data_IF_114312644008
#
_entry.id   IF_114312644008
#
_cell.length_a   1.000
_cell.length_b   1.000
_cell.length_c   1.000
_cell.angle_alpha   90.00
_cell.angle_beta   90.00
_cell.angle_gamma   90.00
#
_symmetry.space_group_name_H-M   'P 1'
#
loop_
_entity.id
_entity.type
_entity.pdbx_description
1 polymer ?
#
# COMPACT_ATOMS: atom_id res chain seq x y z
N UNK A 1 -18.34 -9.29 11.47
CA UNK A 1 -16.77 -8.45 11.83
C UNK A 1 -15.76 -10.00 11.64
N UNK A 2 -16.33 -10.65 11.38
CA UNK A 2 -15.12 -11.59 11.05
C UNK A 2 -14.18 -11.99 9.95
N UNK A 3 -14.28 -10.79 8.85
CA UNK A 3 -13.53 -10.11 8.60
C UNK A 3 -12.48 -9.11 9.00
N UNK A 4 -11.13 -10.04 8.80
CA UNK A 4 -10.44 -8.62 9.23
C UNK A 4 -9.12 -8.00 8.23
N UNK A 5 -8.36 -7.14 8.46
CA UNK A 5 -7.47 -6.34 8.20
C UNK A 5 -6.26 -6.20 8.29
N UNK A 6 -5.26 -5.83 7.50
CA UNK A 6 -3.42 -6.05 7.77
C UNK A 6 -3.90 -4.47 8.90
N UNK A 7 -4.51 -3.84 9.54
CA UNK A 7 -4.33 -3.31 10.63
C UNK A 7 -4.79 -4.06 12.08
N UNK A 8 -5.54 -5.01 11.90
CA UNK A 8 -5.43 -6.47 12.91
C UNK A 8 -4.36 -6.83 13.07
N UNK A 9 -3.74 -7.17 12.07
CA UNK A 9 -2.17 -8.35 12.10
C UNK A 9 -1.23 -7.16 12.62
N UNK A 10 -0.77 -5.83 12.12
CA UNK A 10 -0.39 -5.32 12.70
C UNK A 10 -0.18 -4.42 14.57
N UNK A 11 -1.56 -4.78 14.83
CA UNK A 11 -1.99 -4.64 16.34
C UNK A 11 -1.31 -5.79 17.07
N UNK A 12 -1.92 -7.36 16.34
CA UNK A 12 -1.27 -8.52 16.92
C UNK A 12 -0.01 -8.75 17.13
N UNK A 13 1.03 -8.09 16.33
CA UNK A 13 2.89 -7.77 16.43
C UNK A 13 2.58 -6.97 17.87
N UNK A 14 1.96 -5.66 17.80
CA UNK A 14 2.26 -4.82 19.00
C UNK A 14 2.12 -5.65 20.03
N UNK A 15 0.96 -6.01 20.26
CA UNK A 15 0.71 -6.91 21.38
C UNK A 15 1.73 -7.62 22.06
N UNK A 16 1.94 -8.48 21.05
CA UNK A 16 2.74 -9.42 21.32
C UNK A 16 4.43 -8.73 21.39
N UNK A 17 4.68 -7.59 20.94
CA UNK A 17 6.07 -7.20 21.00
C UNK A 17 5.66 -6.82 22.70
N UNK A 18 5.10 -6.23 23.63
CA UNK A 18 4.45 -5.56 24.57
C UNK A 18 4.54 -6.64 25.52
N UNK A 19 3.90 -8.26 25.30
CA UNK A 19 4.63 -9.54 26.03
C UNK A 19 5.33 -9.43 26.07
N UNK A 20 6.51 -9.58 25.11
CA UNK A 20 7.86 -10.24 25.18
C UNK A 20 8.68 -9.18 26.18
N UNK A 21 8.14 -7.91 26.06
CA UNK A 21 8.90 -7.19 27.08
C UNK A 21 8.26 -7.25 27.87
N UNK A 22 7.48 -7.42 28.71
CA UNK A 22 6.72 -7.64 30.61
C UNK A 22 7.60 -8.79 30.76
N UNK A 23 7.10 -9.64 30.03
CA UNK A 23 7.47 -11.30 29.94
C UNK A 23 8.85 -11.88 29.86
N UNK A 24 9.75 -11.11 29.16
CA UNK A 24 10.74 -12.28 28.32
C UNK A 24 10.46 -13.40 27.58
N UNK A 25 9.28 -13.49 26.89
CA UNK A 25 9.02 -14.22 25.92
C UNK A 25 8.91 -13.93 24.84
N UNK A 26 9.42 -14.20 24.05
CA UNK A 26 9.35 -13.85 22.68
C UNK A 26 8.76 -14.43 21.31
N UNK A 27 8.59 -15.74 21.84
CA UNK A 27 7.38 -16.57 21.19
C UNK A 27 6.46 -15.75 20.19
N UNK A 28 5.55 -14.89 20.47
CA UNK A 28 4.59 -14.46 20.46
C UNK A 28 4.66 -13.72 19.65
N UNK A 29 5.91 -12.73 19.42
CA UNK A 29 5.86 -11.79 18.12
C UNK A 29 6.55 -12.82 17.04
N UNK A 30 7.07 -13.84 16.80
CA UNK A 30 7.07 -14.76 16.13
C UNK A 30 6.15 -15.71 15.43
N UNK A 31 5.63 -15.72 16.22
CA UNK A 31 3.90 -16.43 15.64
C UNK A 31 3.25 -15.50 14.88
N UNK A 32 2.90 -14.24 15.56
CA UNK A 32 2.01 -12.99 15.17
C UNK A 32 2.43 -12.48 13.92
N UNK A 33 3.97 -12.51 13.66
CA UNK A 33 4.19 -12.35 12.05
C UNK A 33 4.11 -13.44 11.53
N UNK A 34 4.54 -14.96 11.79
CA UNK A 34 4.44 -15.93 11.08
C UNK A 34 3.28 -15.78 10.63
N UNK A 35 2.02 -15.70 11.29
CA UNK A 35 0.77 -15.57 10.87
C UNK A 35 0.57 -14.67 9.90
N UNK A 36 0.92 -13.25 9.92
CA UNK A 36 0.78 -12.47 8.81
C UNK A 36 1.10 -12.72 7.79
N UNK A 37 2.52 -13.14 7.86
CA UNK A 37 3.40 -14.01 6.30
C UNK A 37 2.53 -14.89 5.61
N UNK A 38 2.25 -15.99 6.24
CA UNK A 38 1.38 -17.00 5.99
C UNK A 38 0.16 -16.74 5.33
N UNK A 39 -0.42 -15.59 5.79
CA UNK A 39 -1.81 -15.07 5.33
C UNK A 39 -2.38 -14.09 4.76
N UNK A 40 -1.76 -12.78 5.21
CA UNK A 40 -2.12 -11.41 4.53
C UNK A 40 -1.12 -11.01 3.99
N UNK A 41 0.14 -11.87 3.89
CA UNK A 41 1.10 -11.40 3.12
C UNK A 41 0.75 -12.24 1.49
N UNK A 42 0.36 -12.07 0.33
CA UNK A 42 0.09 -12.90 -0.68
C UNK A 42 1.86 -13.38 -1.07
N UNK A 43 1.88 -14.33 -1.12
CA UNK A 43 2.87 -15.07 -1.81
C UNK A 43 3.46 -15.39 -3.11
N UNK A 44 4.11 -16.08 -3.48
CA UNK A 44 4.58 -16.33 -4.98
C UNK A 44 3.51 -16.75 -6.08
N UNK A 45 2.65 -17.71 -5.10
CA UNK A 45 1.69 -18.74 -6.27
C UNK A 45 0.46 -17.33 -6.53
N UNK A 46 0.24 -16.63 -5.32
CA UNK A 46 -0.68 -15.57 -5.68
C UNK A 46 -0.35 -14.11 -6.03
N UNK A 47 0.78 -13.95 -6.60
CA UNK A 47 1.43 -13.18 -7.19
C UNK A 47 1.95 -13.72 -8.30
N UNK A 48 1.29 -14.54 -9.14
CA UNK A 48 1.75 -15.05 -10.38
C UNK A 48 2.41 -14.30 -11.40
N UNK A 49 2.98 -14.23 -12.08
CA UNK A 49 3.58 -13.52 -13.11
C UNK A 49 4.08 -11.51 -12.62
N UNK A 50 4.23 -11.17 -11.30
CA UNK A 50 4.18 -9.96 -11.03
C UNK A 50 6.16 -10.01 -11.66
N UNK A 51 7.32 -10.91 -12.10
CA UNK A 51 8.41 -11.17 -12.82
C UNK A 51 7.82 -9.88 -14.40
N UNK A 52 6.90 -10.28 -14.91
CA UNK A 52 6.33 -9.48 -16.15
C UNK A 52 5.78 -7.71 -15.64
N UNK A 53 5.85 -7.47 -14.78
CA UNK A 53 5.63 -5.94 -14.62
C UNK A 53 6.89 -5.10 -15.13
N UNK A 54 6.35 -4.16 -16.26
CA UNK A 54 7.20 -3.22 -16.92
C UNK A 54 7.13 -1.58 -15.70
N UNK A 55 8.44 -1.29 -15.63
CA UNK A 55 8.13 -0.42 -14.26
C UNK A 55 8.06 0.93 -15.15
N UNK A 56 8.85 0.97 -16.81
CA UNK A 56 8.41 1.97 -17.35
C UNK A 56 6.62 1.89 -18.43
N UNK A 57 5.94 1.12 -17.82
CA UNK A 57 4.23 1.02 -18.34
C UNK A 57 4.35 0.63 -17.37
N UNK A 58 3.55 1.08 -16.00
CA UNK A 58 3.66 0.66 -14.54
C UNK A 58 1.99 0.51 -14.39
N UNK A 59 1.08 1.52 -15.31
CA UNK A 59 -0.18 0.83 -15.11
C UNK A 59 -1.00 1.44 -16.25
N UNK A 60 -2.19 1.49 -16.85
CA UNK A 60 -3.18 2.00 -17.29
C UNK A 60 -4.25 3.19 -16.82
N UNK A 61 -4.50 4.31 -17.17
CA UNK A 61 -4.79 5.14 -16.43
C UNK A 61 -6.41 5.30 -16.50
N UNK A 62 -6.84 5.51 -15.52
CA UNK A 62 -8.63 5.43 -15.26
C UNK A 62 -9.00 6.75 -14.20
N UNK A 63 -10.29 7.44 -14.66
CA UNK A 63 -10.64 8.41 -13.67
C UNK A 63 -11.21 7.86 -12.41
N UNK A 64 -10.82 8.87 -11.20
CA UNK A 64 -11.67 8.34 -10.41
C UNK A 64 -13.07 9.16 -10.57
N UNK A 65 -14.11 9.21 -9.74
CA UNK A 65 -15.24 9.90 -9.93
C UNK A 65 -16.25 10.35 -8.52
N UNK A 66 -16.81 11.36 -8.39
CA UNK A 66 -17.32 11.56 -7.19
C UNK A 66 -18.28 10.62 -6.30
N UNK A 67 -18.99 9.99 -7.60
CA UNK A 67 -20.21 8.87 -6.90
C UNK A 67 -20.22 7.50 -7.51
N UNK A 68 -20.35 6.51 -6.66
CA UNK A 68 -20.19 4.67 -7.36
C UNK A 68 -21.18 4.49 -8.60
N UNK A 69 -22.45 5.40 -8.99
CA UNK A 69 -23.07 5.31 -10.19
C UNK A 69 -22.22 5.91 -11.49
N UNK A 70 -21.29 6.50 -11.27
CA UNK A 70 -20.36 6.64 -12.46
C UNK A 70 -19.93 5.80 -12.80
N UNK A 71 -19.60 4.71 -12.29
CA UNK A 71 -18.60 3.33 -11.97
C UNK A 71 -19.13 2.25 -13.10
N UNK A 72 -18.49 1.17 -14.09
CA UNK A 72 -17.40 0.99 -14.64
C UNK A 72 -16.35 2.38 -14.62
N UNK A 73 -14.91 3.06 -14.57
CA UNK A 73 -14.30 4.02 -14.83
C UNK A 73 -13.64 3.35 -16.01
N UNK A 74 -13.25 4.47 -17.30
CA UNK A 74 -12.98 3.87 -18.59
C UNK A 74 -11.35 3.79 -18.62
N UNK A 75 -10.55 2.73 -18.94
CA UNK A 75 -9.44 2.31 -19.00
C UNK A 75 -8.89 3.47 -20.15
N UNK A 76 -8.09 4.06 -20.02
CA UNK A 76 -7.35 5.48 -20.97
C UNK A 76 -6.41 4.72 -21.77
N UNK A 77 -6.31 3.55 -22.47
CA UNK A 77 -5.22 3.12 -23.20
C UNK A 77 -5.13 3.92 -24.61
N UNK A 78 -3.34 4.78 -24.24
CA UNK A 78 -2.90 4.96 -25.57
C UNK A 78 -3.06 6.76 -25.53
N UNK A 79 -4.14 6.96 -24.70
CA UNK A 79 -4.32 8.39 -25.11
C UNK A 79 -4.38 8.76 -23.60
N UNK A 80 -4.17 8.83 -22.68
CA UNK A 80 -3.23 9.11 -21.32
C UNK A 80 -1.74 8.42 -21.31
N UNK A 81 -0.79 9.03 -21.50
CA UNK A 81 0.47 8.55 -20.94
C UNK A 81 0.80 8.23 -19.40
N UNK A 82 1.12 7.49 -18.76
CA UNK A 82 1.67 7.36 -16.86
C UNK A 82 3.41 7.19 -17.35
N UNK A 83 3.61 8.10 -15.89
CA UNK A 83 5.14 8.25 -15.94
C UNK A 83 5.80 6.59 -15.55
N UNK A 84 7.03 6.74 -15.05
CA UNK A 84 7.64 5.25 -14.85
C UNK A 84 8.01 4.96 -13.38
N UNK A 85 7.95 3.82 -12.89
CA UNK A 85 8.01 3.44 -11.34
C UNK A 85 9.78 3.19 -11.45
N UNK A 86 10.33 4.51 -10.40
CA UNK A 86 11.83 4.32 -10.10
C UNK A 86 12.21 3.57 -8.99
N UNK A 87 11.25 2.27 -8.52
CA UNK A 87 12.03 1.98 -7.20
C UNK A 87 11.78 0.62 -7.51
N UNK A 88 11.38 -0.27 -8.22
CA UNK A 88 11.05 -1.23 -8.89
C UNK A 88 12.19 -2.29 -8.91
N UNK A 89 12.99 -1.98 -9.72
CA UNK A 89 14.53 -2.29 -10.06
C UNK A 89 15.87 -2.72 -8.91
N UNK A 90 14.66 -1.69 -8.00
CA UNK A 90 15.95 -0.93 -6.66
C UNK A 90 15.43 -2.86 -5.92
N UNK A 91 14.00 -2.85 -5.83
CA UNK A 91 13.61 -3.94 -4.63
C UNK A 91 13.68 -5.19 -5.61
N UNK A 92 13.47 -5.12 -6.61
CA UNK A 92 13.93 -6.45 -7.62
C UNK A 92 14.87 -6.99 -7.39
N UNK A 93 15.73 -6.37 -7.69
CA UNK A 93 17.74 -6.63 -7.32
C UNK A 93 18.24 -6.98 -6.24
N UNK A 94 16.88 -6.63 -5.11
CA UNK A 94 17.19 -6.85 -3.36
C UNK A 94 16.47 -8.08 -3.22
N UNK A 95 15.73 -8.46 -3.26
CA UNK A 95 14.23 -9.66 -3.04
C UNK A 95 13.85 -9.99 -4.03
N UNK A 96 13.92 -9.71 -5.60
CA UNK A 96 13.39 -11.04 -6.52
C UNK A 96 11.93 -9.97 -6.35
N UNK A 97 10.95 -10.66 -7.69
CA UNK A 97 9.65 -9.69 -8.36
C UNK A 97 8.43 -9.52 -7.66
N UNK A 98 8.61 -10.44 -6.48
CA UNK A 98 7.07 -10.10 -5.69
C UNK A 98 7.00 -8.82 -4.52
N UNK A 99 6.00 -8.67 -4.35
CA UNK A 99 5.74 -7.71 -3.62
C UNK A 99 6.01 -7.95 -2.04
N UNK A 100 6.49 -7.84 -0.98
CA UNK A 100 6.16 -7.82 0.11
C UNK A 100 5.58 -7.05 1.08
N UNK A 101 4.51 -6.54 0.93
CA UNK A 101 3.54 -5.87 1.66
C UNK A 101 1.84 -6.76 2.17
N UNK A 102 1.42 -6.73 3.14
CA UNK A 102 0.09 -7.05 3.36
C UNK A 102 -1.17 -6.59 2.33
N UNK A 103 -1.79 -7.84 1.71
CA UNK A 103 -3.08 -7.20 1.55
C UNK A 103 -4.12 -6.62 2.67
N UNK A 104 -4.97 -5.14 2.51
CA UNK A 104 -5.57 -5.19 2.78
C UNK A 104 -6.33 -5.55 4.09
N UNK A 105 -7.32 -6.35 3.16
CA UNK A 105 -8.70 -7.23 3.86
C UNK A 105 -8.52 -8.56 2.84
N UNK A 106 -9.06 -9.10 4.47
CA UNK A 106 -9.39 -10.84 4.44
C UNK A 106 -10.06 -11.29 5.00
N UNK A 107 -11.44 -11.85 4.07
CA UNK A 107 -12.58 -13.06 4.91
C UNK A 107 -12.05 -13.99 5.62
N UNK A 108 -11.56 -13.59 6.88
CA UNK A 108 -10.73 -15.33 8.08
C UNK A 108 -11.69 -16.53 7.21
N UNK A 109 -13.09 -16.23 8.00
CA UNK A 109 -13.64 -17.84 7.79
C UNK A 109 -14.13 -18.08 6.42
N UNK A 110 -14.06 -17.57 5.55
CA UNK A 110 -14.66 -17.65 4.01
C UNK A 110 -15.81 -17.35 3.90
N UNK A 111 -16.65 -16.56 4.78
CA UNK A 111 -18.29 -16.36 4.79
C UNK A 111 -18.46 -15.58 3.83
N UNK A 112 -17.97 -15.01 2.48
CA UNK A 112 -18.38 -14.59 1.73
C UNK A 112 -18.60 -15.69 0.40
N UNK A 113 -18.01 -16.85 1.00
CA UNK A 113 -17.83 -18.06 0.01
C UNK A 113 -16.94 -17.63 -1.46
N UNK A 114 -16.18 -17.08 -1.72
CA UNK A 114 -15.50 -16.57 -2.93
C UNK A 114 -14.05 -17.75 -2.59
N UNK A 115 -13.49 -18.46 -1.38
CA UNK A 115 -12.52 -19.19 -1.35
C UNK A 115 -13.05 -20.91 -1.08
N UNK A 116 -12.55 -21.28 -0.52
CA UNK A 116 -12.22 -22.84 -0.16
C UNK A 116 -12.83 -22.90 1.06
N UNK A 117 -13.98 -23.98 1.23
CA UNK A 117 -14.45 -24.68 3.09
C UNK A 117 -14.05 -23.03 4.03
N UNK A 118 -13.59 -23.23 4.73
CA UNK A 118 -13.51 -22.14 5.70
C UNK A 118 -12.19 -21.49 5.74
N UNK A 119 -11.33 -21.68 4.52
CA UNK A 119 -9.86 -21.09 4.59
C UNK A 119 -10.19 -19.47 4.10
N UNK A 120 -9.14 -18.86 5.03
CA UNK A 120 -9.18 -17.21 4.80
C UNK A 120 -8.98 -16.99 3.36
N UNK A 121 -9.09 -15.88 3.06
CA UNK A 121 -9.54 -15.54 1.66
C UNK A 121 -9.00 -13.87 1.09
N UNK A 122 -8.36 -14.07 0.50
CA UNK A 122 -8.39 -12.70 -0.07
C UNK A 122 -9.62 -11.76 -0.58
N UNK A 123 -10.10 -10.56 -0.37
CA UNK A 123 -11.07 -9.89 -0.72
C UNK A 123 -11.41 -8.42 -0.66
N UNK A 124 -11.59 -7.79 -2.04
CA UNK A 124 -11.44 -6.00 -1.21
C UNK A 124 -13.12 -5.96 -1.51
N UNK A 125 -13.35 -4.52 -1.46
CA UNK A 125 -14.90 -3.89 -1.11
C UNK A 125 -14.77 -2.51 -1.94
N UNK A 126 -14.36 -1.62 -1.52
CA UNK A 126 -14.19 -0.31 -1.53
C UNK A 126 -13.20 -0.43 -3.30
N UNK A 127 -13.90 0.51 -4.31
CA UNK A 127 -13.82 0.31 -5.45
C UNK A 127 -14.00 1.87 -6.40
N UNK A 128 -15.27 2.28 -5.90
CA UNK A 128 -15.86 2.90 -6.76
C UNK A 128 -16.19 4.41 -5.86
N UNK A 129 -14.65 5.26 -5.87
CA UNK A 129 -14.06 6.38 -5.12
C UNK A 129 -14.85 6.99 -3.85
N UNK A 130 -14.92 8.05 -3.43
CA UNK A 130 -14.97 8.94 -2.41
C UNK A 130 -16.39 8.93 -1.97
N UNK A 131 -17.23 8.79 -2.47
CA UNK A 131 -18.89 8.67 -1.79
C UNK A 131 -19.17 6.84 -1.49
N UNK A 132 -18.23 6.14 -1.85
CA UNK A 132 -18.84 4.76 -1.56
C UNK A 132 -18.44 4.22 -0.06
N UNK A 133 -19.49 4.44 0.46
CA UNK A 133 -19.27 3.85 1.91
C UNK A 133 -19.36 2.50 2.31
N UNK A 134 -18.86 2.11 2.99
CA UNK A 134 -19.11 0.90 3.48
C UNK A 134 -20.40 -0.06 2.96
N UNK A 135 -21.30 0.78 3.19
CA UNK A 135 -22.83 0.19 3.21
C UNK A 135 -23.07 0.25 1.76
N UNK A 136 -21.82 0.68 0.61
CA UNK A 136 -22.76 0.94 -1.19
C UNK A 136 -21.34 0.01 -1.90
N UNK A 137 -20.94 -0.69 -0.93
CA UNK A 137 -19.21 -1.71 -1.87
C UNK A 137 -20.07 -2.97 -2.48
N UNK A 138 -19.45 -3.84 -3.00
CA UNK A 138 -19.95 -5.39 -3.21
C UNK A 138 -18.94 -5.81 -3.61
N UNK A 139 -18.78 -6.58 -2.31
CA UNK A 139 -17.70 -7.19 -1.90
C UNK A 139 -17.62 -8.28 -2.68
N UNK A 140 -15.70 -8.65 -3.09
CA UNK A 140 -15.52 -9.40 -4.33
C UNK A 140 -13.77 -9.82 -4.26
N UNK A 141 -13.63 -10.92 -4.94
CA UNK A 141 -12.24 -11.52 -4.64
C UNK A 141 -11.44 -10.85 -5.29
N UNK A 142 -9.76 -10.82 -4.61
CA UNK A 142 -9.05 -10.31 -5.24
C UNK A 142 -8.23 -11.15 -6.00
N UNK A 143 -8.77 -13.04 -6.32
CA UNK A 143 -8.10 -13.57 -7.27
C UNK A 143 -9.77 -14.33 -8.14
N UNK A 144 -9.26 -12.75 -8.97
CA UNK A 144 -10.93 -13.24 -10.13
C UNK A 144 -10.69 -14.15 -11.35
N UNK A 145 -11.18 -15.21 -11.07
CA UNK A 145 -11.30 -16.55 -11.78
C UNK A 145 -12.45 -16.33 -12.87
N UNK A 146 -13.80 -15.08 -12.86
CA UNK A 146 -14.94 -15.33 -13.47
C UNK A 146 -16.20 -16.28 -12.59
N UNK A 147 -15.80 -17.39 -11.40
CA UNK A 147 -16.09 -18.04 -11.10
C UNK A 147 -17.89 -17.64 -10.20
N UNK A 148 -17.61 -16.28 -10.05
CA UNK A 148 -18.53 -15.46 -9.48
C UNK A 148 -18.85 -14.23 -9.82
N UNK A 149 -19.68 -13.72 -9.51
CA UNK A 149 -20.99 -12.25 -10.22
C UNK A 149 -20.97 -12.72 -11.56
N UNK A 150 -20.50 -11.45 -12.49
CA UNK A 150 -21.08 -12.04 -13.87
C UNK A 150 -20.60 -12.53 -14.42
N UNK A 151 -20.46 -12.14 -15.83
CA UNK A 151 -19.68 -12.89 -17.11
C UNK A 151 -18.14 -12.43 -17.15
N UNK A 152 -17.50 -11.38 -16.25
CA UNK A 152 -16.65 -10.98 -16.56
C UNK A 152 -16.04 -10.76 -14.96
N UNK A 153 -16.80 -11.98 -14.28
CA UNK A 153 -16.61 -11.50 -12.49
C UNK A 153 -16.98 -10.48 -11.94
N UNK A 154 -16.64 -9.87 -11.43
CA UNK A 154 -16.89 -8.54 -10.80
C UNK A 154 -16.46 -6.95 -11.61
N UNK A 155 -15.26 -7.39 -12.69
CA UNK A 155 -14.62 -6.54 -13.18
C UNK A 155 -14.93 -5.25 -14.27
N UNK A 156 -16.24 -5.67 -14.45
CA UNK A 156 -17.14 -4.87 -15.46
C UNK A 156 -17.98 -3.60 -14.69
N UNK A 157 -17.79 -4.07 -13.62
CA UNK A 157 -18.38 -3.11 -12.40
C UNK A 157 -17.42 -2.36 -11.93
N UNK A 158 -16.64 -2.15 -12.22
CA UNK A 158 -15.46 -1.00 -11.51
C UNK A 158 -14.05 -0.51 -12.40
N UNK A 159 -13.86 -1.18 -14.04
CA UNK A 159 -13.26 -0.78 -15.04
C UNK A 159 -13.88 -1.18 -15.81
N UNK A 160 -14.03 -0.70 -17.35
CA UNK A 160 -14.77 -0.35 -18.23
C UNK A 160 -13.42 -0.53 -19.43
N UNK A 161 -13.42 -2.31 -20.16
CA UNK A 161 -12.32 -2.35 -20.91
C UNK A 161 -12.97 -3.05 -22.23
N UNK A 162 -12.61 -2.98 -23.53
CA UNK A 162 -12.72 -4.08 -24.73
C UNK A 162 -13.15 -5.24 -24.10
N UNK A 163 -12.48 -5.51 -23.24
CA UNK A 163 -12.12 -7.00 -23.09
C UNK A 163 -11.55 -7.08 -21.41
N UNK A 164 -11.98 -8.53 -20.69
CA UNK A 164 -11.71 -9.17 -19.55
C UNK A 164 -10.62 -10.02 -19.51
N UNK A 165 -9.96 -9.92 -18.48
CA UNK A 165 -8.91 -11.60 -18.47
C UNK A 165 -8.97 -11.63 -16.75
N UNK A 166 -9.11 -13.16 -16.70
CA UNK A 166 -8.88 -13.28 -15.28
C UNK A 166 -7.29 -13.19 -14.35
N UNK A 167 -7.41 -12.45 -13.10
CA UNK A 167 -6.61 -11.46 -12.79
C UNK A 167 -6.65 -11.48 -11.07
N UNK A 168 -5.46 -11.68 -10.82
CA UNK A 168 -5.47 -10.90 -9.52
C UNK A 168 -4.97 -9.47 -8.93
N UNK A 169 -5.36 -9.31 -8.09
CA UNK A 169 -5.07 -7.92 -7.68
C UNK A 169 -4.93 -7.62 -6.26
N UNK A 170 -4.14 -6.81 -5.46
CA UNK A 170 -3.85 -6.62 -3.82
C UNK A 170 -3.75 -5.04 -3.86
N UNK A 171 -4.07 -4.30 -2.37
CA UNK A 171 -3.49 -3.31 -2.21
C UNK A 171 -3.32 -3.13 -0.67
N UNK A 172 -2.41 -2.46 -0.46
CA UNK A 172 -2.40 -2.56 1.15
C UNK A 172 -2.76 -1.01 1.79
N UNK A 173 -2.56 -1.22 2.87
CA UNK A 173 -2.94 0.15 4.10
C UNK A 173 -1.35 0.39 4.41
N UNK A 174 -0.86 1.22 4.31
CA UNK A 174 0.69 1.67 4.32
C UNK A 174 0.93 1.88 6.08
N UNK A 175 -0.46 2.39 6.60
CA UNK A 175 -0.65 2.73 8.55
C UNK A 175 -0.19 1.04 8.86
N UNK A 176 -0.99 0.02 8.28
CA UNK A 176 -0.41 -1.16 8.93
C UNK A 176 0.82 -1.83 9.17
N UNK A 177 1.48 -1.43 7.82
CA UNK A 177 2.75 -1.88 7.64
C UNK A 177 3.58 -1.17 8.16
N UNK A 178 3.61 0.22 8.65
CA UNK A 178 4.19 1.21 9.47
C UNK A 178 4.03 0.40 10.72
N UNK A 179 2.94 0.46 11.27
CA UNK A 179 2.91 0.20 13.05
C UNK A 179 2.90 -1.53 13.05
N UNK A 180 3.48 -2.55 12.33
CA UNK A 180 4.08 -3.85 12.28
C UNK A 180 5.66 -3.03 12.47
N UNK A 181 6.38 -2.27 11.48
CA UNK A 181 7.52 -2.16 11.86
C UNK A 181 8.03 -1.43 13.18
N UNK A 182 7.06 -0.59 13.28
CA UNK A 182 7.47 0.01 14.66
C UNK A 182 6.86 -0.69 15.64
N UNK A 183 6.24 -1.50 15.95
CA UNK A 183 6.17 -2.78 16.86
C UNK A 183 7.37 -3.69 17.11
N UNK A 184 8.23 -4.16 15.86
CA UNK A 184 9.15 -5.05 15.84
C UNK A 184 10.13 -4.13 16.31
N UNK A 185 10.68 -2.96 15.78
CA UNK A 185 11.38 -2.26 16.23
C UNK A 185 11.71 -2.08 18.16
N UNK A 186 10.84 -1.82 18.44
CA UNK A 186 10.48 -1.72 19.87
C UNK A 186 10.71 -3.54 20.83
N UNK A 187 10.32 -4.30 20.14
CA UNK A 187 10.32 -5.40 20.34
C UNK A 187 11.89 -5.92 19.81
N UNK A 188 12.72 -5.67 19.21
CA UNK A 188 13.83 -5.79 18.91
C UNK A 188 14.75 -5.20 20.24
N UNK A 189 14.34 -3.74 20.18
CA UNK A 189 15.36 -2.96 21.71
C UNK A 189 14.93 -3.75 22.53
N UNK A 190 13.30 -4.28 23.05
CA UNK A 190 13.72 -4.91 24.16
C UNK A 190 14.31 -6.70 24.47
N UNK A 191 14.00 -7.23 23.65
CA UNK A 191 14.80 -8.21 23.50
C UNK A 191 16.53 -7.97 23.85
N UNK A 192 16.91 -6.93 22.77
CA UNK A 192 18.48 -6.66 22.75
C UNK A 192 18.70 -6.06 24.65
N UNK A 193 17.59 -5.27 25.25
CA UNK A 193 17.87 -5.37 26.47
C UNK A 193 17.92 -6.57 27.55
N UNK A 194 17.59 -7.43 27.19
CA UNK A 194 16.91 -8.75 27.81
C UNK A 194 18.50 -10.18 27.50
N UNK A 195 19.25 -9.28 26.23
CA UNK A 195 20.02 -10.45 25.64
C UNK A 195 19.01 -11.21 24.85
N UNK A 196 18.74 -11.20 24.62
CA UNK A 196 17.67 -12.18 23.29
C UNK A 196 17.38 -11.68 22.09
N UNK A 197 17.84 -10.83 21.50
CA UNK A 197 17.88 -10.31 20.49
C UNK A 197 18.19 -11.19 19.18
N UNK A 198 18.89 -11.88 19.50
CA UNK A 198 18.93 -13.20 18.10
C UNK A 198 17.64 -13.99 18.11
N UNK A 199 16.78 -14.21 19.02
CA UNK A 199 15.38 -14.46 18.56
C UNK A 199 14.42 -14.13 17.94
N UNK A 200 15.09 -12.28 17.61
CA UNK A 200 14.22 -11.92 16.49
C UNK A 200 14.67 -11.03 15.04
N UNK A 201 15.56 -12.00 15.09
CA UNK A 201 16.36 -11.75 14.23
C UNK A 201 16.13 -11.90 12.28
N UNK A 202 15.31 -12.87 12.45
CA UNK A 202 14.59 -13.11 11.28
C UNK A 202 13.39 -12.29 11.29
N UNK A 203 12.57 -11.56 12.09
CA UNK A 203 11.40 -11.08 11.77
C UNK A 203 11.99 -9.54 12.22
N UNK A 204 12.75 -8.95 12.51
CA UNK A 204 13.82 -7.80 12.26
C UNK A 204 14.05 -7.49 10.93
N UNK A 205 14.52 -8.85 10.04
CA UNK A 205 15.03 -8.63 8.63
C UNK A 205 13.62 -8.82 7.90
N UNK A 206 12.97 -9.47 8.40
CA UNK A 206 11.33 -9.16 7.45
C UNK A 206 10.83 -8.17 7.48
N UNK A 207 11.07 -7.30 8.74
CA UNK A 207 10.27 -5.99 9.21
C UNK A 207 11.22 -5.05 8.45
N UNK A 208 12.69 -5.18 8.16
CA UNK A 208 13.29 -4.02 7.21
C UNK A 208 12.79 -4.33 5.69
N UNK A 209 12.67 -5.68 5.24
CA UNK A 209 12.25 -5.70 3.51
C UNK A 209 10.66 -5.29 3.42
N UNK A 210 9.86 -5.11 4.47
CA UNK A 210 8.39 -4.65 4.56
C UNK A 210 9.00 -3.03 4.09
N UNK A 211 9.59 -2.13 5.52
CA UNK A 211 9.99 -1.07 5.19
C UNK A 211 10.42 -0.63 4.06
N UNK A 212 11.35 -1.18 2.94
CA UNK A 212 11.68 -1.22 1.92
C UNK A 212 10.58 -0.87 0.57
N UNK A 213 9.72 -2.13 1.12
CA UNK A 213 8.55 -2.21 0.02
C UNK A 213 7.68 -0.60 0.30
N UNK A 214 7.75 -0.88 1.74
CA UNK A 214 6.73 0.91 1.47
C UNK A 214 7.33 2.02 0.62
N UNK A 215 8.41 1.76 0.02
CA UNK A 215 8.51 3.26 -0.63
C UNK A 215 7.69 3.05 -1.99
N UNK A 216 7.23 1.96 -2.44
CA UNK A 216 5.86 2.14 -3.36
C UNK A 216 4.98 3.26 -2.99
N UNK A 217 4.44 3.14 -1.77
CA UNK A 217 3.25 4.14 -1.36
C UNK A 217 3.53 5.53 -1.17
N UNK A 218 4.70 5.97 -1.69
CA UNK A 218 5.71 6.97 -1.92
C UNK A 218 5.59 8.21 -3.00
N UNK A 219 5.01 7.32 -3.83
CA UNK A 219 4.55 7.59 -5.31
C UNK A 219 3.19 7.89 -5.74
N UNK A 220 2.86 9.01 -6.50
CA UNK A 220 1.50 9.36 -7.38
C UNK A 220 1.01 7.81 -8.12
N UNK A 221 -0.06 7.77 -8.04
CA UNK A 221 -1.00 7.01 -8.31
C UNK A 221 -0.64 6.45 -9.74
N UNK A 222 -0.41 7.56 -10.59
CA UNK A 222 0.57 7.00 -12.31
C UNK A 222 1.71 7.48 -12.33
N UNK A 223 2.45 7.65 -11.40
CA UNK A 223 3.76 7.99 -11.40
C UNK A 223 3.63 9.54 -12.12
N UNK A 224 2.71 10.27 -12.03
CA UNK A 224 2.90 11.48 -12.17
C UNK A 224 3.36 12.56 -11.27
N UNK A 225 3.97 13.51 -12.25
CA UNK A 225 4.66 14.41 -12.25
C UNK A 225 4.36 15.20 -10.21
N UNK A 226 4.83 15.80 -9.38
CA UNK A 226 3.88 16.42 -8.15
C UNK A 226 3.86 17.90 -8.89
N UNK A 227 2.68 18.13 -8.16
CA UNK A 227 1.70 19.39 -8.66
C UNK A 227 1.84 19.53 -10.08
N UNK A 228 1.87 18.73 -11.13
CA UNK A 228 1.64 18.61 -12.41
C UNK A 228 -0.15 19.68 -12.60
N UNK A 229 -1.06 19.46 -12.35
CA UNK A 229 -2.48 19.39 -11.75
C UNK A 229 -2.69 19.58 -13.79
N UNK A 230 -2.11 18.21 -14.14
CA UNK A 230 -2.46 17.96 -15.71
C UNK A 230 -2.18 16.31 -15.49
N UNK A 231 -2.38 15.38 -16.78
CA UNK A 231 -1.94 14.28 -16.46
C UNK A 231 -0.49 14.00 -16.89
N UNK A 232 0.45 14.79 -16.57
CA UNK A 232 1.73 14.91 -16.91
C UNK A 232 2.62 13.22 -16.59
N UNK A 233 3.09 12.71 -17.24
CA UNK A 233 3.76 11.59 -16.63
C UNK A 233 5.36 12.00 -15.83
N UNK A 234 5.61 11.66 -14.70
CA UNK A 234 6.85 12.11 -14.23
C UNK A 234 7.78 10.80 -14.76
N UNK A 235 9.25 11.34 -14.80
CA UNK A 235 9.74 10.74 -14.55
C UNK A 235 11.47 10.66 -13.40
N UNK A 236 11.38 9.33 -12.89
CA UNK A 236 12.09 9.38 -12.04
C UNK A 236 11.63 9.53 -10.63
N UNK A 237 12.13 10.33 -9.89
CA UNK A 237 11.45 10.70 -8.12
C UNK A 237 10.52 11.90 -8.60
N UNK A 238 10.60 12.47 -9.41
CA UNK A 238 9.89 13.85 -9.82
C UNK A 238 8.49 13.61 -9.61
N UNK A 239 7.13 12.09 -9.35
CA UNK A 239 6.14 11.54 -8.82
C UNK A 239 6.66 11.01 -7.17
N UNK A 240 7.60 11.60 -6.52
CA UNK A 240 7.92 11.11 -5.21
C UNK A 240 7.12 12.50 -4.29
N UNK A 241 6.07 11.75 -3.56
CA UNK A 241 5.73 13.03 -2.84
C UNK A 241 6.41 12.71 -1.60
N UNK A 242 7.08 11.15 -1.68
CA UNK A 242 7.48 11.02 -0.24
C UNK A 242 6.52 11.29 1.11
N UNK A 243 5.36 10.68 1.28
CA UNK A 243 4.88 10.88 1.97
C UNK A 243 4.02 9.17 2.10
N UNK A 244 3.09 8.99 2.88
CA UNK A 244 2.69 7.57 3.06
C UNK A 244 1.43 7.61 2.88
N UNK A 245 1.01 7.47 1.10
CA UNK A 245 -0.45 7.47 0.58
C UNK A 245 -1.16 6.80 1.10
N UNK A 246 -2.72 6.48 0.47
CA UNK A 246 -3.70 6.03 1.34
C UNK A 246 -3.25 4.52 0.50
N UNK A 247 -2.51 3.80 0.05
CA UNK A 247 -2.39 2.85 -0.92
C UNK A 247 -1.22 2.80 -1.83
N UNK A 248 -0.36 1.71 -1.79
CA UNK A 248 -0.14 1.48 -3.00
C UNK A 248 -0.81 -0.08 -3.78
N UNK A 249 -1.20 -0.34 -4.87
CA UNK A 249 -1.94 -1.60 -5.35
C UNK A 249 -1.14 -2.17 -6.45
N UNK A 250 -1.27 -3.40 -6.56
CA UNK A 250 -0.38 -4.02 -7.39
C UNK A 250 -1.33 -5.18 -8.03
N UNK A 251 -1.10 -5.76 -9.18
CA UNK A 251 -1.86 -6.74 -9.94
C UNK A 251 -1.32 -7.49 -11.25
N UNK A 252 -2.22 -8.63 -11.80
CA UNK A 252 -1.52 -9.50 -12.88
C UNK A 252 -2.48 -10.31 -13.32
N UNK A 253 -2.14 -11.01 -14.79
CA UNK A 253 -2.85 -11.88 -15.17
C UNK A 253 -2.88 -13.11 -14.87
N UNK A 254 -3.79 -13.76 -14.46
CA UNK A 254 -4.01 -15.40 -14.54
C UNK A 254 -4.19 -16.33 -15.77
N UNK A 255 -2.89 -16.88 -16.39
CA UNK A 255 -2.61 -17.75 -17.31
C UNK A 255 -2.62 -16.80 -18.11
N UNK A 256 -1.95 -15.67 -18.09
CA UNK A 256 -1.77 -14.78 -19.12
C UNK A 256 -0.43 -13.32 -18.55
N UNK A 257 0.85 -13.17 -19.62
CA UNK A 257 1.80 -12.71 -18.49
C UNK A 257 1.69 -11.43 -19.25
N UNK A 258 1.12 -10.49 -18.30
CA UNK A 258 1.34 -9.17 -17.51
C UNK A 258 0.97 -8.86 -15.87
N UNK A 259 1.44 -7.14 -15.53
CA UNK A 259 1.22 -6.81 -14.19
C UNK A 259 1.10 -5.48 -14.44
N UNK A 260 1.13 -5.09 -13.55
CA UNK A 260 0.74 -3.65 -13.40
C UNK A 260 1.05 -3.11 -11.65
N UNK A 261 0.97 -1.88 -11.41
CA UNK A 261 1.10 -0.98 -9.68
C UNK A 261 1.09 0.15 -10.08
N UNK A 262 0.03 0.81 -9.21
CA UNK A 262 0.08 1.95 -8.80
C UNK A 262 0.66 2.79 -7.68
N UNK A 263 0.71 3.54 -7.15
CA UNK A 263 0.99 4.20 -6.47
C UNK A 263 -0.57 4.77 -5.80
N UNK A 264 -0.33 6.40 -5.34
CA UNK A 264 -1.64 6.51 -4.40
C UNK A 264 -1.45 8.44 -4.79
N UNK A 265 -1.99 8.86 -5.16
CA UNK A 265 -2.26 10.49 -5.27
C UNK A 265 -3.00 11.33 -3.96
N UNK A 266 -3.26 10.51 -2.78
CA UNK A 266 -4.22 11.22 -2.13
C UNK A 266 -3.76 10.71 -0.57
N UNK A 267 -3.05 11.65 0.31
CA UNK A 267 -2.38 11.22 1.96
C UNK A 267 -3.39 11.77 2.42
N UNK A 268 -3.32 11.26 3.87
CA UNK A 268 -3.95 11.39 5.22
C UNK A 268 -3.05 11.78 6.17
N UNK A 269 -2.93 12.77 7.27
CA UNK A 269 -2.12 12.90 7.90
C UNK A 269 -1.70 11.13 8.64
N UNK A 270 -3.28 10.85 8.85
CA UNK A 270 -3.43 9.83 10.47
C UNK A 270 -2.26 8.56 9.37
N UNK A 271 -1.89 8.22 8.18
CA UNK A 271 -1.52 7.76 7.84
C UNK A 271 -0.08 7.80 7.47
N UNK A 272 0.69 8.48 8.39
CA UNK A 272 2.11 8.93 8.42
C UNK A 272 2.42 8.44 9.52
N UNK A 273 3.83 7.73 9.63
CA UNK A 273 4.56 7.26 10.77
C UNK A 273 5.97 7.81 10.48
N UNK A 274 6.33 9.10 11.22
CA UNK A 274 7.83 9.63 11.04
C UNK A 274 8.98 8.33 11.88
N UNK A 275 8.16 8.08 12.87
CA UNK A 275 8.70 6.89 13.66
C UNK A 275 9.11 5.96 12.97
N UNK A 276 8.42 5.01 11.91
CA UNK A 276 8.75 4.02 11.01
C UNK A 276 9.90 4.66 10.19
N UNK A 277 9.53 5.98 9.67
CA UNK A 277 10.28 6.34 8.33
C UNK A 277 11.93 6.63 9.27
N UNK A 278 12.33 6.90 10.12
CA UNK A 278 12.70 6.98 11.59
C UNK A 278 14.06 5.89 11.47
N UNK A 279 13.11 4.65 11.54
CA UNK A 279 13.67 3.23 11.71
C UNK A 279 14.28 2.83 10.66
N UNK A 280 13.86 3.09 9.71
CA UNK A 280 14.19 1.90 8.30
C UNK A 280 15.22 3.59 7.93
N UNK A 281 15.40 4.97 8.21
CA UNK A 281 16.40 5.82 7.78
C UNK A 281 17.36 6.00 8.50
N UNK A 282 17.57 5.39 9.76
CA UNK A 282 18.31 5.56 10.79
C UNK A 282 19.40 3.86 11.49
N UNK A 283 18.46 3.08 11.84
CA UNK A 283 18.61 2.09 12.57
C UNK A 283 19.07 1.06 11.75
N UNK A 284 20.64 0.85 12.21
CA UNK A 284 21.26 -0.32 11.65
C UNK A 284 20.35 -1.61 11.29
N UNK A 285 20.08 -2.15 12.53
CA UNK A 285 19.15 -3.68 11.94
C UNK A 285 17.77 -3.63 11.13
N UNK A 286 17.41 -2.27 10.72
CA UNK A 286 16.35 -2.15 9.82
C UNK A 286 16.55 -1.14 8.79
N UNK A 287 18.29 -1.33 8.33
CA UNK A 287 18.22 -0.86 7.21
C UNK A 287 18.08 -1.59 5.58
N UNK A 288 17.24 -0.97 5.04
CA UNK A 288 16.89 -1.24 4.00
C UNK A 288 17.62 -2.06 2.70
N UNK A 289 18.01 -3.38 2.31
CA UNK A 289 18.44 -3.80 1.28
C UNK A 289 18.69 -2.99 0.21
N UNK A 290 18.15 -2.77 -0.72
CA UNK A 290 18.12 -1.81 -1.61
C UNK A 290 19.05 -0.74 -1.46
N UNK A 291 19.52 -0.60 -2.55
CA UNK A 291 20.81 0.65 -2.65
C UNK A 291 20.09 1.78 -2.13
N UNK A 292 18.92 2.50 -2.85
CA UNK A 292 18.18 3.44 -2.26
C UNK A 292 17.32 3.78 -1.34
N UNK A 293 16.77 2.47 -0.69
CA UNK A 293 15.87 2.70 0.54
C UNK A 293 15.94 3.27 1.77
N UNK A 294 17.39 3.19 2.19
CA UNK A 294 17.72 4.27 3.19
C UNK A 294 17.73 5.60 2.87
N UNK A 295 17.81 5.96 1.51
CA UNK A 295 17.51 7.79 1.33
C UNK A 295 16.69 7.92 1.05
N UNK A 296 15.44 7.32 0.45
CA UNK A 296 14.10 7.48 0.00
C UNK A 296 13.92 7.77 1.42
N UNK A 297 13.98 6.52 2.97
CA UNK A 297 13.29 6.44 4.29
C UNK A 297 13.74 8.27 4.64
N UNK A 298 14.96 8.33 4.71
CA UNK A 298 15.65 10.25 5.15
C UNK A 298 14.66 11.07 4.38
N UNK A 299 14.44 11.12 3.18
CA UNK A 299 13.41 12.21 2.60
C UNK A 299 12.31 12.03 3.08
N UNK A 300 11.94 11.16 3.28
CA UNK A 300 10.15 10.92 3.42
C UNK A 300 10.00 11.11 5.35
N UNK A 301 11.12 10.85 5.82
CA UNK A 301 10.90 11.12 7.47
C UNK A 301 11.24 12.84 7.52
N UNK A 302 11.71 13.47 7.04
CA UNK A 302 11.67 15.04 6.78
C UNK A 302 10.22 15.94 6.58
N UNK A 303 10.08 14.87 5.31
CA UNK A 303 8.85 15.24 5.00
C UNK A 303 7.64 14.53 5.06
N UNK A 304 7.27 13.84 6.26
CA UNK A 304 5.87 13.60 6.59
C UNK A 304 6.14 14.16 8.01
N UNK A 305 7.06 15.38 8.84
CA UNK A 305 7.34 16.13 10.11
C UNK A 305 6.83 17.27 9.37
N UNK A 306 7.59 17.88 8.28
CA UNK A 306 6.57 18.82 7.75
C UNK A 306 5.44 19.00 7.45
N UNK A 307 5.14 17.87 6.79
CA UNK A 307 3.58 17.33 6.35
C UNK A 307 2.51 17.64 7.94
N UNK A 308 2.82 16.88 8.94
CA UNK A 308 2.20 16.97 9.94
C UNK A 308 2.37 18.61 10.87
N UNK A 309 3.45 19.36 10.25
CA UNK A 309 3.40 20.78 10.87
C UNK A 309 2.80 21.77 10.04
N UNK A 310 2.93 21.33 8.62
CA UNK A 310 1.64 22.37 7.85
C UNK A 310 0.62 22.03 7.94
N UNK A 311 -0.26 20.43 8.60
CA UNK A 311 -1.89 20.78 8.71
C UNK A 311 -2.49 20.73 9.87
N UNK A 312 -1.64 21.44 10.94
CA UNK A 312 -1.93 21.86 12.38
C UNK A 312 -2.71 23.15 12.09
N UNK A 313 -3.78 22.88 12.79
CA UNK A 313 -4.72 24.02 12.91
C UNK A 313 -4.40 25.03 13.85
N UNK A 314 -4.97 26.32 13.74
CA UNK A 314 -4.81 27.31 15.03
C UNK A 314 -5.24 26.74 16.13
N UNK A 315 -5.79 25.89 16.39
CA UNK A 315 -6.39 25.34 17.62
C UNK A 315 -5.41 24.44 18.22
N UNK A 316 -4.19 23.41 17.41
CA UNK A 316 -3.56 22.58 17.45
C UNK A 316 -3.89 21.57 16.76
N UNK A 317 -4.89 21.10 16.65
CA UNK A 317 -5.27 19.55 15.80
C UNK A 317 -5.14 19.33 14.34
N UNK A 318 -4.33 18.62 13.66
CA UNK A 318 -3.83 18.15 12.96
C UNK A 318 -5.14 18.56 11.67
N UNK A 319 -5.09 18.54 10.51
CA UNK A 319 -6.02 18.78 9.06
C UNK A 319 -6.12 17.51 8.15
N UNK A 320 -6.64 17.52 7.76
CA UNK A 320 -6.92 16.11 6.90
C UNK A 320 -5.52 15.63 5.84
N UNK A 321 -5.44 15.91 5.16
CA UNK A 321 -4.14 16.10 3.80
C UNK A 321 -3.97 16.74 2.98
N UNK A 322 -3.51 15.77 1.68
CA UNK A 322 -3.49 16.73 0.50
C UNK A 322 -3.07 15.46 -0.59
N UNK A 323 -4.03 16.45 -2.06
CA UNK A 323 -3.52 15.72 -2.99
C UNK A 323 -2.77 15.97 -4.07
N UNK A 324 -2.27 15.26 -5.25
CA UNK A 324 -1.58 15.55 -6.10
C UNK A 324 -2.42 15.15 -7.54
N UNK A 325 -3.92 14.70 -7.07
CA UNK A 325 -4.70 14.14 -8.48
C UNK A 325 -6.43 14.98 -8.04
N UNK A 326 -6.43 15.98 -8.03
CA UNK A 326 -7.62 16.70 -7.67
C UNK A 326 -8.78 16.47 -8.62
N UNK A 327 -9.63 15.79 -7.71
CA UNK A 327 -10.76 14.88 -7.95
C UNK A 327 -10.28 13.70 -8.14
N UNK A 328 -9.18 13.30 -8.28
CA UNK A 328 -8.83 11.76 -8.92
C UNK A 328 -8.42 12.34 -10.03
N UNK A 329 -8.51 13.01 -11.13
CA UNK A 329 -8.24 12.88 -12.56
C UNK A 329 -7.42 14.06 -12.98
N UNK A 330 -6.27 14.54 -11.99
CA UNK A 330 -5.26 15.64 -12.14
C UNK A 330 -6.06 17.10 -13.11
N UNK A 331 -6.87 17.43 -12.23
CA UNK A 331 -8.06 18.37 -12.52
C UNK A 331 -6.84 19.81 -11.98
N UNK A 332 -7.13 20.66 -12.50
CA UNK A 332 -6.80 22.32 -11.97
C UNK A 332 -7.12 22.47 -11.01
N UNK A 333 -6.52 22.83 -9.83
CA UNK A 333 -6.41 23.28 -8.50
C UNK A 333 -7.40 24.79 -8.75
N UNK A 334 -8.65 24.71 -7.46
CA UNK A 334 -9.48 26.21 -7.23
C UNK A 334 -8.27 27.23 -6.62
N UNK A 335 -8.45 28.26 -7.50
CA UNK A 335 -8.08 29.26 -7.42
C UNK A 335 -7.54 29.53 -5.68
N UNK A 336 -6.40 30.29 -5.64
CA UNK A 336 -6.06 30.42 -3.76
C UNK A 336 -5.80 29.29 -3.05
N UNK A 337 -5.99 28.08 -3.72
CA UNK A 337 -5.73 26.36 -2.43
C UNK A 337 -4.47 26.76 -2.66
N UNK A 338 -4.52 25.95 -0.86
CA UNK A 338 -2.83 26.08 -0.01
C UNK A 338 -2.36 24.79 -0.62
N UNK A 339 -1.18 25.10 -0.92
CA UNK A 339 -0.42 23.78 -1.48
C UNK A 339 0.90 23.11 -0.52
N UNK A 340 0.82 21.70 -0.48
CA UNK A 340 2.19 21.54 0.03
C UNK A 340 2.94 20.50 -1.13
N UNK A 341 4.07 21.29 -1.06
CA UNK A 341 5.48 20.79 -2.37
C UNK A 341 4.48 20.68 -3.62
N UNK A 342 3.60 21.56 -3.96
CA UNK A 342 2.87 21.41 -5.08
C UNK A 342 1.41 20.49 -5.10
N UNK A 343 1.28 19.59 -3.73
CA UNK A 343 -0.16 18.97 -3.78
C UNK A 343 -1.22 19.80 -2.63
N UNK A 344 -2.08 19.85 -3.16
CA UNK A 344 -3.42 20.37 -3.15
C UNK A 344 -4.07 20.22 -1.78
N UNK A 345 -3.93 21.28 -0.97
CA UNK A 345 -4.76 20.63 0.61
C UNK A 345 -5.94 19.86 0.15
N UNK A 346 -6.84 19.15 0.86
CA UNK A 346 -8.24 18.51 0.92
C UNK A 346 -8.35 18.46 2.69
#
# INVERSE_FOLDING_TARGET
GHVTTSEAFSYYIWLEALYGKLTGDWSGVQTSWKVMEDWIIPDSTEQPGMAMYNPSSPATYADEYQDPSYYPSELMFDSVRVGSDPVHNDLTSAYGPDMYLMHWLMDVDNWYGFGTGTRATFINTFQRGEQESTWETIPHPSIEEFKYGGPNGFLDLFTKDKSYSRQWRYTNAPDAEGRAIQAVYWANKWAKEQGKASTLSSVVTKAAKMGDFLRNDMFDKYFMKIGAQDKTPGNGYDSAHYLMAWYTSWGGGIGSSWAWKIGCSHIHFGYQNPFQAWISATQSDFAPKSSNGKKDWQSSLDRQIEFYQWLQSAEGAIAGGATNSWNGRYEKYPAGKSTFYGMAYV
#
